data_IF_528596810551
#
_entry.id   IF_528596810551
#
_cell.length_a   1.000
_cell.length_b   1.000
_cell.length_c   1.000
_cell.angle_alpha   90.00
_cell.angle_beta   90.00
_cell.angle_gamma   90.00
#
_symmetry.space_group_name_H-M   'P 1'
#
loop_
_entity.id
_entity.type
_entity.pdbx_description
1 polymer ?
#
# COMPACT_ATOMS: atom_id res chain seq x y z
N UNK A 1 25.32 -7.24 -3.48
CA UNK A 1 24.85 -7.67 -4.72
C UNK A 1 25.22 -6.55 -5.94
N UNK A 2 26.06 -7.30 -7.02
CA UNK A 2 26.56 -6.12 -7.83
C UNK A 2 25.51 -6.10 -9.18
N UNK A 3 25.19 -4.75 -9.41
CA UNK A 3 24.43 -4.05 -10.23
C UNK A 3 24.32 -4.68 -11.68
N UNK A 4 23.24 -5.16 -11.92
CA UNK A 4 23.25 -6.49 -13.32
C UNK A 4 23.41 -4.87 -14.45
N UNK A 5 23.00 -3.87 -14.57
CA UNK A 5 24.04 -3.13 -15.60
C UNK A 5 25.07 -3.09 -15.86
N UNK A 6 26.35 -3.61 -15.26
CA UNK A 6 27.58 -3.41 -15.13
C UNK A 6 27.85 -4.66 -16.10
N UNK A 7 26.88 -5.56 -16.93
CA UNK A 7 27.31 -6.47 -17.85
C UNK A 7 27.01 -5.86 -19.24
N UNK A 8 26.26 -4.67 -19.30
CA UNK A 8 25.70 -4.21 -20.88
C UNK A 8 27.19 -3.29 -20.27
N UNK A 9 27.64 -2.40 -19.79
CA UNK A 9 28.75 -1.39 -19.77
C UNK A 9 29.91 -1.68 -18.82
N UNK A 10 31.03 -1.21 -19.72
CA UNK A 10 32.34 -0.95 -19.41
C UNK A 10 33.05 0.13 -18.69
N UNK A 11 33.06 0.04 -17.69
CA UNK A 11 34.17 1.06 -16.77
C UNK A 11 34.95 1.53 -17.36
N UNK A 12 35.61 3.33 -18.13
CA UNK A 12 36.95 3.16 -17.97
C UNK A 12 38.05 3.17 -16.70
N UNK A 13 39.26 3.57 -17.17
CA UNK A 13 39.98 3.46 -16.23
C UNK A 13 40.09 4.13 -14.55
N UNK A 14 39.44 5.41 -15.09
CA UNK A 14 39.22 6.96 -14.03
C UNK A 14 37.79 6.53 -13.89
N UNK A 15 36.75 5.60 -14.35
CA UNK A 15 35.84 5.47 -13.75
C UNK A 15 34.67 6.86 -13.71
N UNK A 16 35.37 7.55 -14.25
CA UNK A 16 34.39 8.95 -14.73
C UNK A 16 32.95 8.71 -16.20
N UNK A 17 33.52 7.07 -16.75
CA UNK A 17 32.97 7.28 -17.81
C UNK A 17 32.47 5.96 -17.91
N UNK A 18 31.51 5.26 -18.53
CA UNK A 18 31.21 4.07 -18.66
C UNK A 18 30.59 4.16 -20.03
N UNK A 19 31.00 2.95 -21.35
CA UNK A 19 31.11 2.36 -22.50
C UNK A 19 30.11 1.56 -22.52
N UNK A 20 28.83 1.77 -23.12
CA UNK A 20 27.69 1.02 -23.62
C UNK A 20 28.78 -0.61 -24.40
N UNK A 21 28.65 -1.49 -24.27
CA UNK A 21 29.08 -2.40 -24.92
C UNK A 21 28.46 -2.66 -26.50
N UNK A 22 26.83 -2.30 -26.65
CA UNK A 22 26.15 -2.42 -27.27
C UNK A 22 26.02 -1.48 -28.61
N UNK A 23 25.66 -0.58 -28.20
CA UNK A 23 26.04 1.32 -29.15
C UNK A 23 27.14 1.67 -28.98
N UNK A 24 27.80 1.28 -28.42
CA UNK A 24 29.45 2.39 -28.33
C UNK A 24 29.36 3.62 -27.49
N UNK A 25 27.95 4.05 -27.35
CA UNK A 25 28.23 5.19 -26.32
C UNK A 25 28.78 5.35 -25.13
N UNK A 26 29.33 6.46 -25.20
CA UNK A 26 29.67 6.51 -23.46
C UNK A 26 28.45 7.53 -23.03
N UNK A 27 29.00 7.68 -21.43
CA UNK A 27 28.15 8.12 -20.48
C UNK A 27 28.83 8.45 -19.25
N UNK A 28 28.70 9.72 -18.77
CA UNK A 28 29.22 10.37 -17.51
C UNK A 28 29.06 9.43 -16.07
N UNK A 29 29.91 8.83 -15.34
CA UNK A 29 29.24 8.23 -14.12
C UNK A 29 29.79 8.81 -12.87
N UNK A 30 28.61 8.86 -12.09
CA UNK A 30 28.84 9.90 -10.88
C UNK A 30 27.86 9.01 -9.54
N UNK A 31 28.61 7.85 -9.11
CA UNK A 31 28.27 6.86 -7.84
C UNK A 31 26.95 6.13 -8.06
N UNK A 32 25.95 6.40 -9.14
CA UNK A 32 25.29 5.80 -8.98
C UNK A 32 25.18 5.55 -10.70
N UNK A 33 24.15 4.35 -11.25
CA UNK A 33 23.85 3.85 -12.23
C UNK A 33 22.06 3.81 -13.34
N UNK A 34 22.09 5.07 -12.66
CA UNK A 34 20.60 5.15 -12.97
C UNK A 34 20.46 6.07 -14.48
N UNK A 35 21.81 6.84 -15.13
CA UNK A 35 21.62 7.18 -16.40
C UNK A 35 21.83 6.08 -17.05
N UNK A 36 22.77 5.00 -16.80
CA UNK A 36 23.17 3.75 -17.64
C UNK A 36 21.91 3.03 -17.97
N UNK A 37 21.32 2.98 -16.93
CA UNK A 37 19.72 2.47 -16.98
C UNK A 37 18.53 2.73 -17.70
N UNK A 38 18.55 3.93 -17.60
CA UNK A 38 17.79 4.81 -18.18
C UNK A 38 18.15 4.85 -19.40
N UNK A 39 19.27 4.47 -20.07
CA UNK A 39 19.84 4.48 -21.83
C UNK A 39 19.49 2.86 -22.08
N UNK A 40 19.33 2.40 -21.34
CA UNK A 40 19.27 0.75 -21.40
C UNK A 40 17.93 0.52 -22.38
N UNK A 41 16.92 0.83 -20.98
CA UNK A 41 15.08 1.18 -21.21
C UNK A 41 14.82 1.97 -22.42
N UNK A 42 15.44 2.79 -22.83
CA UNK A 42 15.09 3.40 -24.24
C UNK A 42 15.61 3.10 -25.33
N UNK A 43 17.00 2.59 -25.91
CA UNK A 43 17.53 2.06 -26.94
C UNK A 43 18.17 0.55 -26.76
N UNK A 44 17.73 -0.19 -25.76
CA UNK A 44 18.31 -1.20 -25.29
C UNK A 44 17.32 -2.18 -24.87
N UNK A 45 15.75 -2.12 -24.77
CA UNK A 45 15.19 -2.90 -24.01
C UNK A 45 15.13 -4.02 -24.11
N UNK A 46 15.42 -4.54 -25.04
CA UNK A 46 15.12 -6.00 -25.56
C UNK A 46 16.50 -7.27 -24.77
N UNK A 47 17.39 -6.12 -25.17
CA UNK A 47 18.90 -6.57 -24.51
C UNK A 47 18.75 -6.86 -22.97
N UNK A 48 18.32 -5.65 -22.42
CA UNK A 48 17.88 -5.33 -21.15
C UNK A 48 17.00 -6.62 -20.00
N UNK A 49 15.77 -6.38 -21.08
CA UNK A 49 14.71 -7.67 -20.63
C UNK A 49 15.40 -9.11 -20.32
N UNK A 50 15.97 -9.48 -21.80
CA UNK A 50 17.06 -10.44 -21.81
C UNK A 50 17.93 -10.78 -20.69
N UNK A 51 18.91 -10.05 -20.45
CA UNK A 51 19.41 -10.45 -19.47
C UNK A 51 18.87 -9.85 -17.86
N UNK A 52 17.53 -9.69 -17.90
CA UNK A 52 16.64 -9.71 -16.59
C UNK A 52 16.44 -11.09 -16.44
N UNK A 53 15.77 -11.78 -17.52
CA UNK A 53 15.33 -12.87 -17.32
C UNK A 53 16.29 -14.02 -17.61
N UNK A 54 17.28 -13.67 -17.43
CA UNK A 54 18.56 -14.85 -17.15
C UNK A 54 19.02 -14.89 -15.90
N UNK A 55 19.21 -13.51 -15.44
CA UNK A 55 19.05 -13.29 -13.87
C UNK A 55 18.16 -13.68 -13.06
N UNK A 56 17.20 -14.11 -13.44
CA UNK A 56 15.58 -14.29 -12.88
C UNK A 56 15.91 -16.11 -12.67
N UNK A 57 16.36 -16.70 -13.94
CA UNK A 57 16.23 -18.18 -14.12
C UNK A 57 17.65 -18.54 -13.22
N UNK A 58 18.85 -17.85 -13.09
CA UNK A 58 19.91 -18.57 -11.91
C UNK A 58 19.50 -18.27 -10.88
N UNK A 59 18.20 -17.38 -10.41
CA UNK A 59 17.82 -17.27 -9.08
C UNK A 59 16.53 -18.13 -8.85
N UNK A 60 15.82 -18.92 -9.92
CA UNK A 60 14.25 -19.85 -9.71
C UNK A 60 14.80 -20.89 -10.53
N UNK A 61 15.45 -22.32 -10.14
CA UNK A 61 15.71 -23.42 -10.08
C UNK A 61 15.02 -24.25 -9.55
N UNK A 62 13.69 -23.99 -9.36
CA UNK A 62 12.48 -24.74 -8.74
C UNK A 62 10.97 -24.10 -9.20
N UNK A 63 10.47 -25.00 -10.41
CA UNK A 63 9.35 -25.38 -10.98
C UNK A 63 8.59 -24.46 -11.78
N UNK A 64 8.54 -24.76 -12.81
CA UNK A 64 7.36 -25.29 -13.97
C UNK A 64 6.47 -24.39 -14.37
N UNK A 65 6.28 -24.32 -15.91
CA UNK A 65 5.45 -24.15 -16.55
C UNK A 65 4.18 -22.87 -16.52
N UNK A 66 3.23 -21.88 -17.50
CA UNK A 66 3.06 -22.75 -19.12
C UNK A 66 3.02 -21.07 -20.34
N UNK A 67 2.93 -21.64 -21.33
CA UNK A 67 2.94 -20.66 -22.34
C UNK A 67 1.79 -19.09 -22.05
N UNK A 68 1.39 -18.75 -23.13
CA UNK A 68 1.47 -18.10 -24.56
C UNK A 68 0.82 -16.66 -25.02
N UNK A 69 1.24 -15.84 -25.63
CA UNK A 69 1.36 -15.46 -26.82
C UNK A 69 1.16 -14.06 -27.13
N UNK A 70 2.06 -14.15 -28.28
CA UNK A 70 2.35 -12.89 -28.86
C UNK A 70 0.95 -12.47 -29.76
N UNK A 71 0.68 -11.17 -30.45
CA UNK A 71 1.14 -10.57 -31.76
C UNK A 71 1.42 -9.06 -31.69
N UNK A 72 2.10 -8.91 -32.62
CA UNK A 72 2.55 -7.76 -33.68
C UNK A 72 2.60 -6.30 -33.96
N UNK A 73 3.46 -6.02 -34.64
CA UNK A 73 3.94 -5.07 -34.94
C UNK A 73 2.69 -3.95 -36.12
N UNK A 74 2.83 -2.57 -35.86
CA UNK A 74 2.44 -1.37 -36.66
C UNK A 74 2.92 -0.45 -36.60
N UNK A 75 2.46 0.61 -37.35
CA UNK A 75 3.92 1.49 -37.95
C UNK A 75 4.53 2.73 -36.73
N UNK A 76 5.78 3.24 -37.36
CA UNK A 76 6.49 4.67 -36.99
C UNK A 76 5.59 5.69 -37.15
N UNK A 77 5.15 6.23 -36.30
CA UNK A 77 4.94 7.81 -36.59
C UNK A 77 6.01 8.66 -35.59
N UNK A 78 6.79 9.24 -36.75
CA UNK A 78 7.42 10.90 -35.75
C UNK A 78 6.76 11.35 -35.10
N UNK A 79 7.29 11.29 -33.15
CA UNK A 79 6.72 12.28 -32.84
C UNK A 79 7.90 13.26 -32.74
N UNK A 80 7.46 14.57 -32.76
CA UNK A 80 8.41 16.06 -32.97
C UNK A 80 8.95 15.92 -31.34
N UNK A 81 9.63 15.92 -31.17
CA UNK A 81 10.67 15.70 -29.74
C UNK A 81 10.57 17.42 -29.89
N UNK A 82 9.86 17.65 -28.25
CA UNK A 82 9.46 18.55 -27.88
C UNK A 82 10.84 18.85 -27.07
N UNK A 83 11.68 19.80 -27.12
CA UNK A 83 12.96 20.18 -26.50
C UNK A 83 12.55 20.44 -25.41
N UNK A 84 12.70 19.99 -24.11
CA UNK A 84 12.68 20.07 -22.74
C UNK A 84 13.60 20.97 -22.29
N UNK A 85 13.30 22.28 -22.44
CA UNK A 85 14.67 23.31 -21.56
C UNK A 85 14.68 23.12 -20.20
N UNK A 86 16.36 23.21 -19.84
CA UNK A 86 16.61 23.06 -18.38
C UNK A 86 15.84 24.05 -17.45
N UNK A 87 14.99 24.56 -17.87
CA UNK A 87 13.78 25.25 -16.88
C UNK A 87 13.45 24.21 -16.37
N UNK A 88 12.83 23.84 -16.92
CA UNK A 88 11.72 22.85 -16.47
C UNK A 88 12.38 21.61 -15.68
N UNK A 89 13.89 21.69 -15.52
CA UNK A 89 14.35 20.27 -14.56
C UNK A 89 15.17 20.82 -13.20
N UNK A 90 15.01 22.15 -13.23
CA UNK A 90 15.38 23.37 -12.08
C UNK A 90 14.38 24.14 -11.40
N UNK A 91 12.70 23.70 -11.87
CA UNK A 91 11.74 23.56 -11.20
C UNK A 91 11.73 22.14 -10.63
N UNK A 92 11.81 21.56 -9.33
CA UNK A 92 11.57 20.52 -8.34
C UNK A 92 9.67 20.66 -8.84
N UNK A 93 9.06 20.71 -10.07
CA UNK A 93 7.82 20.50 -10.23
C UNK A 93 7.60 19.44 -8.81
N UNK A 94 6.88 20.24 -7.86
CA UNK A 94 6.35 19.14 -7.03
C UNK A 94 4.73 18.87 -7.95
N UNK A 95 4.49 17.48 -7.89
CA UNK A 95 4.03 16.72 -8.32
C UNK A 95 3.55 15.78 -7.13
N UNK A 96 2.59 15.69 -6.84
CA UNK A 96 1.26 15.04 -5.82
C UNK A 96 2.09 13.46 -6.62
N UNK A 97 1.88 12.48 -5.35
CA UNK A 97 1.55 11.20 -5.83
C UNK A 97 0.45 10.80 -6.49
N UNK A 98 0.31 10.19 -7.76
CA UNK A 98 -1.10 9.69 -8.10
C UNK A 98 -2.09 8.95 -6.97
N UNK A 99 -3.24 8.88 -7.40
CA UNK A 99 -4.21 8.06 -6.46
C UNK A 99 -4.02 6.71 -6.55
N UNK A 100 -3.51 6.18 -7.28
CA UNK A 100 -3.18 4.82 -7.90
C UNK A 100 -2.01 4.16 -7.25
N UNK A 101 -0.81 5.44 -7.67
CA UNK A 101 0.33 5.16 -6.76
C UNK A 101 0.66 4.06 -6.12
N UNK A 102 1.15 2.92 -5.88
CA UNK A 102 1.60 2.16 -4.76
C UNK A 102 1.97 2.84 -3.49
N UNK A 103 2.80 3.81 -3.53
CA UNK A 103 2.96 4.52 -2.42
C UNK A 103 2.23 5.33 -1.67
N UNK A 104 1.39 6.07 -2.50
CA UNK A 104 0.02 6.71 -1.69
C UNK A 104 -0.72 5.72 -1.45
N UNK A 105 -1.61 4.17 -1.72
CA UNK A 105 -2.09 3.67 -1.67
C UNK A 105 -1.30 2.99 0.27
N UNK A 106 -0.11 2.97 0.02
CA UNK A 106 0.51 2.14 1.34
C UNK A 106 0.68 3.68 2.63
N UNK A 107 0.74 4.62 1.91
CA UNK A 107 0.91 6.13 3.35
C UNK A 107 -0.84 6.01 3.43
N UNK A 108 -1.96 6.29 2.77
CA UNK A 108 -2.93 5.87 3.49
C UNK A 108 -3.74 5.02 4.25
N UNK A 109 -3.15 3.74 3.34
CA UNK A 109 -3.48 2.36 4.92
C UNK A 109 -2.94 2.25 5.86
N UNK A 110 -1.57 3.07 5.84
CA UNK A 110 -0.76 3.15 7.33
C UNK A 110 -1.40 4.42 7.77
N UNK A 111 -2.16 5.83 7.84
CA UNK A 111 -2.51 6.17 7.81
C UNK A 111 -3.82 6.32 8.56
N UNK A 112 -4.70 5.27 8.00
CA UNK A 112 -5.97 4.81 8.46
C UNK A 112 -5.84 3.70 9.56
N UNK A 113 -4.89 3.14 9.68
CA UNK A 113 -4.71 2.16 10.90
C UNK A 113 -4.32 3.03 11.78
N UNK A 114 -3.24 3.82 11.23
CA UNK A 114 -2.63 5.10 12.89
C UNK A 114 -4.07 5.09 13.24
N UNK A 115 -5.02 5.88 12.38
CA UNK A 115 -6.42 6.14 13.23
C UNK A 115 -7.24 5.52 14.07
N UNK A 116 -7.45 4.45 12.98
CA UNK A 116 -7.88 2.78 13.98
C UNK A 116 -7.52 2.31 15.19
N UNK A 117 -6.11 2.29 15.69
CA UNK A 117 -5.00 1.63 16.29
C UNK A 117 -5.56 2.63 17.61
N UNK A 118 -5.13 3.88 17.56
CA UNK A 118 -4.39 4.89 18.71
C UNK A 118 -5.79 5.77 18.26
N UNK A 119 -6.88 5.31 18.36
CA UNK A 119 -8.41 5.72 18.68
C UNK A 119 -8.40 7.28 18.16
N UNK A 120 -7.41 7.80 17.27
CA UNK A 120 -7.26 9.52 16.68
C UNK A 120 -8.65 9.71 16.46
N UNK A 121 -9.16 10.78 16.59
CA UNK A 121 -10.03 11.52 15.96
C UNK A 121 -9.59 11.94 14.04
N UNK A 122 -10.53 11.65 13.55
CA UNK A 122 -10.37 12.22 11.73
C UNK A 122 -9.83 13.25 11.65
N UNK A 123 -10.20 14.37 12.45
CA UNK A 123 -9.46 15.92 12.24
C UNK A 123 -7.99 15.95 12.24
N UNK A 124 -7.60 14.83 12.82
CA UNK A 124 -5.73 14.51 12.47
C UNK A 124 -5.21 15.49 11.24
N UNK A 125 -5.42 14.75 10.34
CA UNK A 125 -5.79 15.27 9.05
C UNK A 125 -5.76 16.70 8.22
N UNK A 126 -6.91 17.44 9.59
CA UNK A 126 -6.82 18.71 9.34
C UNK A 126 -5.76 19.46 10.19
N UNK A 127 -5.36 19.41 10.59
CA UNK A 127 -4.50 19.86 11.87
C UNK A 127 -3.09 20.66 11.33
N UNK A 128 -3.04 21.63 11.10
CA UNK A 128 -2.00 22.36 10.36
C UNK A 128 -0.62 22.30 10.62
N UNK A 129 -0.14 21.95 11.86
CA UNK A 129 1.38 21.35 12.53
C UNK A 129 1.33 19.93 12.12
N UNK A 130 0.39 19.02 11.85
CA UNK A 130 0.32 17.61 11.53
C UNK A 130 0.63 17.68 9.90
N UNK A 131 -0.01 18.52 9.11
CA UNK A 131 0.08 18.62 7.89
C UNK A 131 1.52 19.01 7.10
N UNK A 132 2.01 19.94 8.28
CA UNK A 132 3.54 20.44 8.06
C UNK A 132 4.63 19.48 8.18
N UNK A 133 4.34 18.55 9.09
CA UNK A 133 5.14 17.33 9.31
C UNK A 133 4.99 16.16 8.80
N UNK A 134 3.97 15.73 8.37
CA UNK A 134 3.41 14.89 7.35
C UNK A 134 4.55 15.55 5.72
N UNK A 135 4.21 16.88 5.37
CA UNK A 135 5.27 17.43 4.47
C UNK A 135 6.09 17.43 4.33
N UNK A 136 6.96 17.62 5.37
CA UNK A 136 8.58 17.44 5.66
C UNK A 136 8.64 16.19 5.94
N UNK A 137 8.14 15.42 5.87
CA UNK A 137 8.40 13.92 6.16
C UNK A 137 8.63 13.00 4.78
N UNK A 138 7.18 13.82 3.66
CA UNK A 138 7.11 13.55 1.74
C UNK A 138 5.95 14.21 1.57
N UNK A 139 6.96 15.29 1.35
CA UNK A 139 6.38 16.10 0.23
C UNK A 139 5.58 16.08 -1.07
N UNK A 140 5.48 14.48 -1.34
CA UNK A 140 4.38 14.26 -2.26
C UNK A 140 3.39 13.73 -1.97
N UNK A 141 3.29 13.68 -0.83
CA UNK A 141 2.08 12.56 -0.18
C UNK A 141 1.03 13.71 0.48
N UNK A 142 -0.03 13.42 -0.24
CA UNK A 142 -1.36 14.58 0.32
C UNK A 142 -1.89 13.73 0.81
N UNK A 143 -2.29 14.48 2.20
CA UNK A 143 -2.81 13.49 3.00
C UNK A 143 -5.02 13.09 2.52
N UNK A 144 -5.12 12.06 2.56
CA UNK A 144 -6.96 11.98 2.60
C UNK A 144 -7.48 12.93 3.51
N UNK A 145 -8.71 13.40 2.62
CA UNK A 145 -9.78 14.39 3.63
C UNK A 145 -10.50 13.57 4.41
N UNK A 146 -10.71 14.21 5.53
CA UNK A 146 -11.59 13.76 6.57
C UNK A 146 -12.57 12.53 6.49
N UNK A 147 -13.02 12.80 5.21
CA UNK A 147 -14.27 12.69 4.69
C UNK A 147 -13.60 11.17 4.17
N UNK A 148 -12.63 11.23 3.25
CA UNK A 148 -12.16 10.24 2.79
C UNK A 148 -11.35 9.10 3.97
N UNK A 149 -10.91 9.62 4.89
CA UNK A 149 -10.33 8.48 6.13
C UNK A 149 -11.87 7.96 6.45
N UNK A 150 -13.37 8.65 6.76
CA UNK A 150 -13.89 8.79 7.74
C UNK A 150 -14.88 7.24 6.63
N UNK A 151 -15.19 7.69 5.21
CA UNK A 151 -15.97 6.98 4.91
C UNK A 151 -15.84 6.19 3.21
N UNK A 152 -14.67 6.25 3.37
CA UNK A 152 -13.75 5.58 2.47
C UNK A 152 -12.77 3.95 2.90
N UNK A 153 -11.82 4.79 3.55
CA UNK A 153 -10.40 4.53 4.01
C UNK A 153 -10.73 3.59 5.04
N UNK A 154 -11.80 3.71 6.06
CA UNK A 154 -12.16 3.10 7.41
C UNK A 154 -12.96 2.09 6.96
N UNK A 155 -13.87 1.94 6.04
CA UNK A 155 -14.77 1.18 5.89
C UNK A 155 -14.19 -0.18 5.13
N UNK A 156 -12.93 0.23 3.88
CA UNK A 156 -12.31 -0.50 3.15
C UNK A 156 -11.27 -0.98 4.30
N UNK A 157 -10.64 -0.84 5.49
CA UNK A 157 -9.95 -1.49 6.55
C UNK A 157 -10.86 -2.44 7.19
N UNK A 158 -11.85 -2.03 7.42
CA UNK A 158 -13.08 -2.51 8.35
C UNK A 158 -13.24 -3.76 7.55
N UNK A 159 -13.93 -3.71 6.45
CA UNK A 159 -13.89 -4.84 5.93
C UNK A 159 -13.13 -5.85 5.53
N UNK A 160 -11.41 -5.61 5.40
CA UNK A 160 -10.55 -6.33 5.42
C UNK A 160 -10.00 -7.19 6.80
N UNK A 161 -10.48 -6.45 7.43
CA UNK A 161 -10.00 -7.12 9.05
C UNK A 161 -11.25 -8.01 9.11
N UNK A 162 -12.37 -7.79 8.98
CA UNK A 162 -13.82 -8.33 8.95
C UNK A 162 -13.45 -9.73 8.08
N UNK A 163 -13.25 -9.69 7.12
CA UNK A 163 -13.10 -10.89 6.04
C UNK A 163 -11.88 -12.29 6.90
N UNK A 164 -10.61 -11.33 7.26
CA UNK A 164 -9.68 -12.05 8.25
C UNK A 164 -10.68 -12.69 9.45
N UNK A 165 -10.38 -11.82 9.89
CA UNK A 165 -11.56 -12.42 11.22
C UNK A 165 -12.76 -14.04 10.93
N UNK A 166 -13.39 -13.55 10.18
CA UNK A 166 -14.16 -14.49 9.38
C UNK A 166 -13.67 -15.89 8.91
N UNK A 167 -12.53 -15.73 8.26
CA UNK A 167 -11.55 -16.67 7.91
C UNK A 167 -10.98 -17.46 8.91
N UNK A 168 -10.28 -16.63 10.27
CA UNK A 168 -10.01 -17.09 11.30
C UNK A 168 -11.29 -17.59 12.36
N UNK A 169 -12.44 -17.45 12.46
CA UNK A 169 -13.45 -17.93 12.78
C UNK A 169 -13.96 -19.24 12.25
N UNK A 170 -13.65 -19.81 10.82
CA UNK A 170 -14.20 -20.73 10.24
C UNK A 170 -13.46 -22.15 10.83
N UNK A 171 -12.54 -21.63 11.61
CA UNK A 171 -11.25 -22.47 11.62
C UNK A 171 -11.46 -22.87 13.07
N UNK A 172 -11.89 -21.91 13.94
CA UNK A 172 -12.23 -21.76 15.66
C UNK A 172 -13.51 -22.82 16.34
N UNK A 173 -12.83 -24.15 16.83
CA UNK A 173 -14.53 -24.84 17.63
C UNK A 173 -15.06 -24.44 18.04
N UNK A 174 -14.47 -23.68 19.32
CA UNK A 174 -15.47 -22.88 20.52
C UNK A 174 -15.43 -21.24 20.37
N UNK A 175 -15.79 -20.70 20.74
CA UNK A 175 -15.81 -19.21 21.01
C UNK A 175 -16.46 -19.04 22.70
N UNK A 176 -16.04 -18.42 23.26
CA UNK A 176 -16.81 -17.64 24.45
C UNK A 176 -17.53 -16.53 24.22
N UNK A 177 -18.75 -16.47 24.58
CA UNK A 177 -19.25 -14.84 23.72
C UNK A 177 -19.18 -14.22 25.69
N UNK A 178 -18.82 -12.87 25.74
CA UNK A 178 -19.48 -11.84 26.87
C UNK A 178 -20.01 -10.80 26.25
N UNK A 179 -20.77 -9.94 27.14
CA UNK A 179 -21.52 -8.86 26.99
C UNK A 179 -21.20 -7.42 28.09
N UNK A 180 -21.31 -6.75 27.38
CA UNK A 180 -20.74 -5.38 28.80
C UNK A 180 -21.74 -4.20 28.12
N UNK A 181 -22.37 -3.84 29.54
CA UNK A 181 -23.24 -2.86 29.45
C UNK A 181 -22.99 -1.50 30.03
N UNK A 182 -22.71 -0.47 29.38
CA UNK A 182 -22.30 1.11 30.32
C UNK A 182 -23.19 2.17 29.85
N UNK A 183 -23.00 3.04 30.71
CA UNK A 183 -23.91 4.62 30.53
C UNK A 183 -22.88 5.54 29.51
N UNK A 184 -22.99 5.93 28.46
CA UNK A 184 -22.21 6.69 27.65
C UNK A 184 -22.08 8.30 28.55
N UNK A 185 -21.00 9.30 28.34
CA UNK A 185 -21.13 10.63 28.70
C UNK A 185 -22.12 11.37 28.16
N UNK A 186 -23.12 11.12 26.99
CA UNK A 186 -23.77 11.48 26.35
C UNK A 186 -25.32 11.05 27.10
N UNK A 187 -25.14 9.98 28.37
CA UNK A 187 -26.04 9.25 28.98
C UNK A 187 -27.18 8.19 28.35
N UNK A 188 -26.71 7.61 27.35
CA UNK A 188 -26.89 6.54 26.15
C UNK A 188 -26.71 5.44 26.79
N UNK A 189 -27.42 4.40 27.01
CA UNK A 189 -26.50 2.82 27.29
C UNK A 189 -26.37 2.60 26.37
N UNK A 190 -25.58 1.83 26.53
CA UNK A 190 -24.42 0.95 25.04
C UNK A 190 -24.36 -0.53 25.55
N UNK A 191 -24.34 -1.12 24.40
CA UNK A 191 -24.07 -3.17 25.09
C UNK A 191 -23.20 -2.90 23.94
N UNK A 192 -22.32 -3.93 24.57
CA UNK A 192 -20.96 -4.47 23.68
C UNK A 192 -20.87 -5.76 23.74
N UNK A 193 -20.66 -6.23 22.70
CA UNK A 193 -20.65 -7.54 22.42
C UNK A 193 -19.15 -8.39 22.10
N UNK A 194 -18.60 -8.80 22.37
CA UNK A 194 -16.97 -9.55 22.73
C UNK A 194 -17.00 -10.79 22.41
N UNK A 195 -15.95 -11.81 21.85
CA UNK A 195 -16.08 -13.16 21.71
C UNK A 195 -14.43 -13.66 22.03
N UNK A 196 -14.38 -14.67 22.45
CA UNK A 196 -13.10 -15.16 23.12
C UNK A 196 -12.80 -16.20 22.32
N UNK A 197 -11.79 -16.46 21.76
CA UNK A 197 -11.45 -17.81 21.15
C UNK A 197 -9.96 -18.10 21.15
N UNK A 198 -9.58 -19.30 21.05
CA UNK A 198 -8.45 -20.23 21.01
C UNK A 198 -7.69 -20.00 19.50
N UNK A 199 -6.98 -19.04 19.29
CA UNK A 199 -6.36 -19.36 17.79
C UNK A 199 -4.33 -19.04 18.10
N UNK A 200 -3.50 -20.14 17.07
CA UNK A 200 -2.68 -19.97 17.47
C UNK A 200 -1.99 -20.24 18.81
N UNK A 201 -2.64 -21.27 19.70
CA UNK A 201 -2.08 -21.55 20.96
C UNK A 201 -2.17 -20.18 21.92
N UNK A 202 -3.24 -19.14 21.52
CA UNK A 202 -3.58 -17.39 22.39
C UNK A 202 -4.80 -17.24 22.31
N UNK A 203 -5.27 -17.04 23.56
CA UNK A 203 -6.22 -16.50 23.88
C UNK A 203 -6.81 -15.10 22.94
N UNK A 204 -7.46 -15.16 21.84
CA UNK A 204 -7.46 -13.78 21.12
C UNK A 204 -9.18 -13.33 21.72
N UNK A 205 -9.29 -11.83 21.47
CA UNK A 205 -10.44 -11.82 21.53
C UNK A 205 -10.98 -10.15 20.53
N UNK A 206 -12.41 -10.47 19.87
CA UNK A 206 -12.80 -9.70 19.08
C UNK A 206 -14.00 -9.02 19.27
N UNK A 207 -13.93 -7.59 19.22
CA UNK A 207 -15.38 -6.87 19.85
C UNK A 207 -16.63 -7.19 18.52
N UNK A 208 -17.68 -7.75 17.88
CA UNK A 208 -18.65 -7.70 17.46
C UNK A 208 -19.05 -6.84 16.85
N UNK A 209 -19.90 -6.10 18.22
CA UNK A 209 -20.93 -5.24 17.98
C UNK A 209 -20.78 -4.13 19.04
N UNK A 210 -21.07 -3.01 19.04
CA UNK A 210 -21.02 -1.86 20.44
C UNK A 210 -22.29 -1.46 19.76
N UNK A 211 -23.22 -0.86 20.34
CA UNK A 211 -24.90 -0.90 19.85
C UNK A 211 -25.54 0.22 20.97
N UNK A 212 -25.72 1.32 20.45
CA UNK A 212 -26.85 1.70 21.84
C UNK A 212 -28.07 1.08 21.41
N UNK A 213 -28.55 1.00 23.37
CA UNK A 213 -29.91 0.44 23.58
C UNK A 213 -30.91 1.64 23.88
N UNK A 214 -31.95 1.96 23.00
CA UNK A 214 -33.24 3.05 23.55
C UNK A 214 -34.07 2.34 24.05
N UNK A 215 -34.40 2.63 25.06
CA UNK A 215 -35.66 2.49 26.01
C UNK A 215 -35.54 2.14 27.58
N UNK A 216 -36.32 1.41 27.92
CA UNK A 216 -35.71 0.93 29.71
C UNK A 216 -34.54 -0.24 29.90
N UNK A 217 -33.83 -0.38 30.05
CA UNK A 217 -32.85 -1.27 30.64
C UNK A 217 -33.12 -2.87 31.20
N UNK A 218 -34.15 -3.18 31.00
CA UNK A 218 -34.77 -4.32 31.71
C UNK A 218 -34.43 -5.81 31.22
N UNK A 219 -34.36 -6.88 31.83
CA UNK A 219 -33.46 -8.04 31.01
C UNK A 219 -34.18 -8.42 29.93
N UNK A 220 -35.67 -8.24 30.15
CA UNK A 220 -36.55 -8.76 28.94
C UNK A 220 -36.63 -7.63 27.65
N UNK A 221 -36.35 -6.21 27.71
CA UNK A 221 -35.31 -5.34 26.52
C UNK A 221 -34.43 -5.73 26.21
N UNK A 222 -33.06 -6.22 26.85
CA UNK A 222 -32.18 -6.50 26.54
C UNK A 222 -31.95 -7.75 25.77
N UNK A 223 -32.62 -8.80 26.27
CA UNK A 223 -32.90 -10.25 25.38
C UNK A 223 -33.73 -9.79 23.99
N UNK A 224 -34.30 -8.93 24.09
CA UNK A 224 -35.03 -8.26 22.46
C UNK A 224 -34.53 -8.03 21.54
N UNK A 225 -33.06 -7.03 22.41
CA UNK A 225 -31.57 -6.59 21.43
C UNK A 225 -31.42 -7.17 20.83
N UNK A 226 -31.82 -7.70 19.26
CA UNK A 226 -31.33 -8.68 18.50
C UNK A 226 -30.00 -8.00 18.35
N UNK A 227 -28.92 -8.86 18.74
CA UNK A 227 -27.60 -8.30 18.44
C UNK A 227 -27.54 -9.36 17.25
N UNK A 228 -27.06 -9.01 16.01
CA UNK A 228 -27.09 -9.59 15.03
C UNK A 228 -25.60 -10.22 14.94
N UNK A 229 -25.43 -11.28 15.43
CA UNK A 229 -23.83 -12.18 15.38
C UNK A 229 -23.82 -12.82 14.07
N UNK A 230 -23.73 -12.24 12.94
CA UNK A 230 -23.51 -12.88 11.88
C UNK A 230 -22.27 -13.61 11.90
N UNK A 231 -21.92 -14.67 12.74
CA UNK A 231 -20.56 -15.76 12.03
C UNK A 231 -21.23 -16.79 11.47
N UNK A 232 -21.46 -16.55 9.92
CA UNK A 232 -21.71 -17.22 8.62
C UNK A 232 -20.41 -18.03 8.54
#
# INVERSE_FOLDING_TARGET
MKSLIWKIFTKNKDGSFAKCNICKNEYRTSGNTSNLLDHCKRKHKLQLDRLRKQNDVEITSESDADNCDDPVAGPSTTVKRRKVTIKNYMTKQYVPYDKNSDRKIKLDKLLVEYVAHDLEPFRIVEREYFKQFVHELDNKYELPSRTQLKDVLLPQLYNQMKAILVKILSTVDHISITTDMWTSTANDGILTVTIHFVYDNDIKSAMLETRKVVGHHTAEHIAKVKITIYIY
#
